data_IF_082390482908
#
_entry.id   IF_082390482908
#
_cell.length_a   1.000
_cell.length_b   1.000
_cell.length_c   1.000
_cell.angle_alpha   90.00
_cell.angle_beta   90.00
_cell.angle_gamma   90.00
#
_symmetry.space_group_name_H-M   'P 1'
#
loop_
_entity.id
_entity.type
_entity.pdbx_description
1 polymer ?
#
# COMPACT_ATOMS: atom_id res chain seq x y z
N UNK A 1 -43.84 23.47 50.53
CA UNK A 1 -43.27 23.13 49.34
C UNK A 1 -41.62 22.57 49.06
N UNK A 2 -41.98 21.20 49.01
CA UNK A 2 -40.43 20.25 48.92
C UNK A 2 -40.17 20.11 47.77
N UNK A 3 -38.60 20.78 47.49
CA UNK A 3 -37.69 20.49 46.52
C UNK A 3 -37.26 19.27 46.28
N UNK A 4 -37.94 18.63 45.07
CA UNK A 4 -37.19 17.24 44.44
C UNK A 4 -36.10 17.63 43.78
N UNK A 5 -34.81 17.27 44.21
CA UNK A 5 -33.69 16.88 43.49
C UNK A 5 -33.57 16.12 42.73
N UNK A 6 -33.40 16.24 41.70
CA UNK A 6 -33.11 14.99 40.66
C UNK A 6 -31.49 15.41 40.22
N UNK A 7 -31.04 13.72 40.88
CA UNK A 7 -29.44 13.76 40.22
C UNK A 7 -29.46 13.15 39.03
N UNK A 8 -28.89 13.61 37.57
CA UNK A 8 -28.71 12.74 36.76
C UNK A 8 -27.26 12.55 36.98
N UNK A 9 -27.57 10.93 36.49
CA UNK A 9 -26.31 10.16 36.57
C UNK A 9 -25.49 10.14 35.01
N UNK A 10 -24.47 10.79 35.37
CA UNK A 10 -23.67 10.84 33.89
C UNK A 10 -22.94 9.45 34.68
N UNK A 11 -23.52 8.40 33.68
CA UNK A 11 -23.00 7.26 32.89
C UNK A 11 -21.96 7.78 31.47
N UNK A 12 -20.53 7.40 32.37
CA UNK A 12 -19.30 7.55 31.39
C UNK A 12 -19.21 6.25 31.18
N UNK A 13 -19.52 6.13 30.01
CA UNK A 13 -19.06 5.16 28.83
C UNK A 13 -17.68 4.81 28.39
N UNK A 14 -17.09 4.54 29.42
CA UNK A 14 -15.37 3.55 29.33
C UNK A 14 -15.44 2.88 28.35
N UNK A 15 -15.20 3.18 27.15
CA UNK A 15 -14.55 2.59 26.14
C UNK A 15 -13.74 1.80 26.27
N UNK A 16 -13.39 0.69 26.66
CA UNK A 16 -12.74 -0.47 26.49
C UNK A 16 -11.96 -0.48 25.16
N UNK A 17 -10.73 0.25 25.58
CA UNK A 17 -9.74 -0.30 24.20
C UNK A 17 -9.45 -1.61 23.50
N UNK A 18 -10.79 -2.10 22.66
CA UNK A 18 -10.40 -3.35 22.33
C UNK A 18 -9.33 -3.68 21.57
N UNK A 19 -8.25 -4.41 21.77
CA UNK A 19 -6.57 -4.54 21.43
C UNK A 19 -7.15 -6.00 20.54
N UNK A 20 -6.60 -5.50 18.91
CA UNK A 20 -6.70 -6.24 18.00
C UNK A 20 -5.24 -6.91 18.04
N UNK A 21 -5.32 -8.27 18.16
CA UNK A 21 -3.99 -9.17 18.23
C UNK A 21 -3.93 -9.63 17.32
N UNK A 22 -2.49 -10.29 16.68
CA UNK A 22 -2.10 -10.15 15.68
C UNK A 22 -2.90 -11.97 15.03
N UNK A 23 -3.50 -11.94 13.88
CA UNK A 23 -4.39 -13.21 13.42
C UNK A 23 -2.90 -14.58 13.55
N UNK A 24 -3.77 -15.86 13.50
CA UNK A 24 -3.07 -16.95 13.27
C UNK A 24 -3.53 -17.31 11.93
N UNK A 25 -2.61 -17.27 10.81
CA UNK A 25 -2.94 -17.34 9.71
C UNK A 25 -2.65 -18.97 9.14
N UNK A 26 -3.78 -19.67 9.26
CA UNK A 26 -3.68 -21.58 9.07
C UNK A 26 -3.45 -21.39 7.45
N UNK A 27 -3.23 -22.76 6.77
CA UNK A 27 -2.94 -23.00 5.65
C UNK A 27 -4.39 -23.74 4.79
N UNK A 28 -4.38 -23.01 3.32
CA UNK A 28 -5.66 -22.98 2.88
C UNK A 28 -6.66 -21.68 3.18
N UNK A 29 -6.41 -20.57 4.22
CA UNK A 29 -6.60 -19.28 4.25
C UNK A 29 -6.92 -18.74 3.10
N UNK A 30 -7.72 -18.22 2.58
CA UNK A 30 -7.98 -17.87 0.63
C UNK A 30 -8.48 -16.18 0.54
N UNK A 31 -8.23 -15.42 -0.13
CA UNK A 31 -8.65 -14.19 -0.31
C UNK A 31 -9.27 -14.08 -1.55
N UNK A 32 -10.18 -13.63 -2.41
CA UNK A 32 -10.48 -13.03 -3.59
C UNK A 32 -10.53 -11.62 -3.67
N UNK A 33 -9.92 -11.40 -3.98
CA UNK A 33 -9.56 -9.30 -4.13
C UNK A 33 -9.82 -9.29 -6.04
N UNK A 34 -10.92 -7.63 -5.61
CA UNK A 34 -10.59 -7.17 -7.31
C UNK A 34 -9.96 -5.80 -6.71
N UNK A 35 -9.08 -5.79 -7.88
CA UNK A 35 -7.87 -4.16 -8.03
C UNK A 35 -8.62 -3.82 -8.77
N UNK A 36 -8.60 -2.21 -8.38
CA UNK A 36 -8.50 -1.65 -9.95
C UNK A 36 -7.44 -0.41 -9.80
N UNK A 37 -6.52 -0.32 -10.98
CA UNK A 37 -5.44 0.86 -10.72
C UNK A 37 -5.65 2.03 -11.81
N UNK A 38 -5.55 3.10 -11.23
CA UNK A 38 -5.71 3.87 -11.80
C UNK A 38 -4.50 4.99 -11.78
N UNK A 39 -3.74 4.94 -13.35
CA UNK A 39 -2.47 5.44 -13.50
C UNK A 39 -2.41 6.88 -14.62
N UNK A 40 -1.78 7.10 -14.25
CA UNK A 40 -0.93 8.37 -15.26
C UNK A 40 0.07 7.99 -16.48
N UNK A 41 -0.52 8.46 -18.04
CA UNK A 41 -1.39 9.32 -18.68
C UNK A 41 -2.51 8.24 -18.59
N UNK A 42 -3.86 8.69 -18.41
CA UNK A 42 -5.21 7.70 -18.58
C UNK A 42 -5.05 6.46 -18.58
N UNK A 43 -4.80 5.54 -17.49
CA UNK A 43 -4.71 4.20 -17.90
C UNK A 43 -5.37 3.26 -16.74
N UNK A 44 -6.72 2.67 -16.70
CA UNK A 44 -7.64 2.12 -15.91
C UNK A 44 -7.59 0.80 -16.04
N UNK A 45 -7.27 0.17 -15.23
CA UNK A 45 -6.99 -1.54 -15.29
C UNK A 45 -7.65 -2.14 -13.57
N UNK A 46 -8.50 -2.92 -14.06
CA UNK A 46 -9.25 -4.07 -12.77
C UNK A 46 -8.84 -5.43 -13.17
N UNK A 47 -8.16 -6.44 -12.23
CA UNK A 47 -7.99 -7.00 -12.55
C UNK A 47 -8.34 -8.06 -11.06
N UNK A 48 -8.80 -9.22 -11.05
CA UNK A 48 -8.89 -10.21 -9.46
C UNK A 48 -7.86 -10.99 -9.84
N UNK A 49 -7.86 -11.48 -8.32
CA UNK A 49 -6.65 -12.40 -8.04
C UNK A 49 -7.05 -13.02 -6.26
N UNK A 50 -6.82 -14.05 -6.12
CA UNK A 50 -6.40 -15.12 -5.12
C UNK A 50 -5.20 -15.21 -4.60
N UNK A 51 -5.56 -14.89 -3.23
CA UNK A 51 -4.20 -14.97 -2.68
C UNK A 51 -4.40 -16.69 -1.16
N UNK A 52 -3.56 -16.95 -1.46
CA UNK A 52 -3.79 -18.57 -0.44
C UNK A 52 -2.75 -18.83 0.33
N UNK A 53 -3.23 -18.91 1.29
CA UNK A 53 -1.73 -19.46 2.58
C UNK A 53 -1.43 -21.12 2.17
N UNK A 54 -0.46 -20.96 1.80
CA UNK A 54 0.25 -22.15 1.66
C UNK A 54 0.69 -23.26 2.89
N UNK A 55 1.47 -22.21 3.79
CA UNK A 55 2.23 -22.49 4.77
C UNK A 55 2.79 -21.79 5.66
N UNK A 56 2.26 -22.14 7.02
CA UNK A 56 2.57 -20.56 8.11
C UNK A 56 3.94 -21.82 8.74
N UNK A 57 4.87 -20.85 9.12
CA UNK A 57 6.27 -21.35 10.07
C UNK A 57 6.36 -20.49 11.33
N UNK A 58 5.00 -20.06 11.84
CA UNK A 58 4.86 -18.82 12.77
C UNK A 58 5.57 -17.29 12.42
N UNK A 59 6.34 -17.48 12.77
CA UNK A 59 6.53 -15.71 12.24
C UNK A 59 6.46 -15.23 10.93
N UNK A 60 7.12 -16.40 9.65
CA UNK A 60 6.91 -16.08 7.87
C UNK A 60 5.49 -17.24 7.76
N UNK A 61 4.86 -16.70 6.39
CA UNK A 61 4.49 -17.24 5.50
C UNK A 61 4.04 -17.65 4.41
N UNK A 62 4.58 -18.55 3.72
CA UNK A 62 4.36 -18.53 1.94
C UNK A 62 2.99 -18.53 1.91
N UNK A 63 2.78 -17.35 0.62
CA UNK A 63 1.38 -16.81 0.72
C UNK A 63 1.52 -17.19 -1.26
N UNK A 64 0.75 -17.78 -1.96
CA UNK A 64 0.72 -17.99 -3.00
C UNK A 64 -0.86 -17.05 -3.79
N UNK A 65 -0.15 -16.28 -4.80
CA UNK A 65 -1.14 -15.28 -5.62
C UNK A 65 -1.32 -15.81 -6.93
N UNK A 66 -2.55 -15.70 -7.80
CA UNK A 66 -2.43 -15.83 -8.74
C UNK A 66 -3.83 -15.17 -9.38
N UNK A 67 -3.15 -14.07 -10.28
CA UNK A 67 -4.40 -13.61 -10.98
C UNK A 67 -5.47 -14.21 -11.56
N UNK A 68 -6.51 -14.04 -11.54
CA UNK A 68 -7.63 -15.16 -12.13
C UNK A 68 -7.46 -14.73 -13.67
N UNK A 69 -8.00 -15.62 -14.66
CA UNK A 69 -8.03 -15.54 -16.27
C UNK A 69 -6.99 -15.58 -16.41
N UNK A 70 -5.82 -15.39 -16.02
CA UNK A 70 -3.99 -15.26 -16.57
C UNK A 70 -3.43 -16.35 -16.71
N UNK A 71 -3.12 -16.18 -17.76
CA UNK A 71 -2.31 -17.86 -17.99
C UNK A 71 -1.00 -18.10 -17.37
N UNK A 72 -0.60 -16.85 -16.98
CA UNK A 72 0.80 -17.03 -16.03
C UNK A 72 0.71 -18.17 -14.59
N UNK A 73 1.58 -18.35 -14.45
CA UNK A 73 1.82 -19.32 -12.91
C UNK A 73 1.72 -18.66 -11.95
N UNK A 74 0.65 -18.97 -10.54
CA UNK A 74 0.66 -18.61 -9.62
C UNK A 74 2.18 -17.77 -9.38
N UNK A 75 2.35 -17.03 -8.44
CA UNK A 75 3.52 -16.74 -7.87
C UNK A 75 3.68 -16.74 -6.28
N UNK A 76 4.60 -17.32 -5.20
CA UNK A 76 4.55 -17.75 -4.68
C UNK A 76 5.16 -16.38 -3.90
N UNK A 77 5.07 -15.94 -2.77
CA UNK A 77 5.45 -14.62 -1.81
C UNK A 77 5.82 -15.11 -0.08
N UNK A 78 7.52 -14.54 0.46
CA UNK A 78 7.04 -14.65 1.44
C UNK A 78 7.15 -13.85 2.49
N UNK A 79 6.43 -13.71 3.59
CA UNK A 79 5.81 -12.40 4.03
C UNK A 79 6.00 -13.19 5.45
N UNK A 80 5.66 -11.96 6.33
CA UNK A 80 5.58 -11.58 7.54
C UNK A 80 3.82 -12.32 8.19
N UNK A 81 4.06 -12.72 9.37
CA UNK A 81 2.82 -13.01 9.84
C UNK A 81 1.83 -12.03 10.35
N UNK A 82 2.37 -11.01 10.22
CA UNK A 82 2.15 -9.71 10.39
C UNK A 82 1.29 -8.69 9.27
N UNK A 83 1.84 -9.37 8.07
CA UNK A 83 1.32 -8.97 7.04
C UNK A 83 2.70 -8.24 6.45
N UNK A 84 3.80 -7.99 7.43
CA UNK A 84 4.40 -7.49 6.40
C UNK A 84 5.66 -8.31 5.58
N UNK A 85 5.48 -7.02 3.97
CA UNK A 85 6.21 -7.45 3.39
C UNK A 85 7.58 -6.76 3.11
N UNK A 86 8.84 -8.02 2.90
CA UNK A 86 10.08 -7.47 2.76
C UNK A 86 10.94 -7.98 1.45
N UNK A 87 12.29 -7.00 1.34
CA UNK A 87 12.98 -7.14 0.19
C UNK A 87 14.46 -7.22 0.24
N UNK A 88 14.98 -7.77 0.24
CA UNK A 88 16.49 -7.63 0.21
C UNK A 88 16.94 -6.54 -0.92
N UNK A 89 17.15 -5.54 0.07
CA UNK A 89 17.98 -4.07 -0.34
C UNK A 89 19.26 -3.76 0.00
N UNK A 90 20.11 -3.50 -1.14
CA UNK A 90 21.68 -3.73 -0.82
C UNK A 90 22.03 -5.01 0.13
N UNK A 91 21.66 -6.30 -0.34
CA UNK A 91 22.26 -6.90 0.52
C UNK A 91 21.84 -7.40 1.76
N UNK A 92 20.83 -6.58 2.34
CA UNK A 92 19.72 -6.58 3.59
C UNK A 92 18.41 -7.00 3.43
N UNK A 93 17.75 -8.04 3.81
CA UNK A 93 16.75 -8.07 4.29
C UNK A 93 15.91 -6.84 4.96
N UNK A 94 15.08 -6.14 4.00
CA UNK A 94 14.51 -4.82 4.37
C UNK A 94 13.02 -4.49 4.59
N UNK A 95 12.03 -4.41 5.55
CA UNK A 95 10.62 -4.35 5.41
C UNK A 95 10.33 -3.08 4.98
N UNK A 96 9.56 -3.31 3.41
CA UNK A 96 9.33 -2.03 2.47
C UNK A 96 7.38 -2.23 2.53
N UNK A 97 6.55 -2.76 3.65
CA UNK A 97 5.64 -2.57 3.37
C UNK A 97 5.01 -2.98 4.69
N UNK A 98 4.51 -2.88 5.70
CA UNK A 98 3.81 -2.94 6.77
C UNK A 98 2.69 -2.50 7.14
N UNK A 99 1.13 -2.80 6.80
CA UNK A 99 -0.10 -2.27 6.71
C UNK A 99 -0.23 -2.60 8.39
N UNK A 100 0.39 -3.29 9.19
CA UNK A 100 -0.46 -3.52 10.32
C UNK A 100 0.90 -3.74 11.39
N UNK A 101 0.48 -3.16 12.43
CA UNK A 101 1.43 -3.32 13.51
C UNK A 101 0.62 -3.91 15.21
N UNK A 102 0.44 -5.22 15.37
CA UNK A 102 -0.29 -5.61 16.07
C UNK A 102 0.67 -5.63 17.49
N UNK A 103 0.00 -5.81 18.53
CA UNK A 103 -1.02 -5.21 18.58
C UNK A 103 -1.64 -4.39 18.33
N UNK A 104 -2.96 -4.09 18.05
CA UNK A 104 -3.42 -2.74 17.11
C UNK A 104 -4.56 -2.12 18.10
N UNK A 105 -4.42 -0.87 18.30
CA UNK A 105 -5.86 -0.22 19.06
C UNK A 105 -5.94 1.04 18.80
N UNK A 106 -6.93 1.97 18.55
CA UNK A 106 -7.17 2.90 18.29
C UNK A 106 -6.57 3.91 18.82
N UNK A 107 -5.65 5.00 17.48
CA UNK A 107 -4.72 5.70 18.12
C UNK A 107 -3.02 5.17 18.01
N UNK A 108 -3.05 4.02 17.73
CA UNK A 108 -1.72 3.47 17.57
C UNK A 108 -1.21 3.80 16.38
N UNK A 109 0.08 4.59 16.29
CA UNK A 109 1.05 4.97 15.83
C UNK A 109 2.51 4.16 15.57
N UNK A 110 2.84 3.99 14.30
CA UNK A 110 3.61 3.36 13.31
C UNK A 110 4.54 4.00 12.69
N UNK A 111 5.92 4.05 12.23
CA UNK A 111 6.59 4.67 11.16
C UNK A 111 6.99 3.62 10.11
N UNK A 112 7.45 3.51 8.92
CA UNK A 112 7.91 2.87 7.90
C UNK A 112 8.86 3.48 7.10
N UNK A 113 10.16 3.33 6.92
CA UNK A 113 11.21 4.17 6.35
C UNK A 113 12.18 2.91 5.87
N UNK A 114 12.49 3.27 4.56
CA UNK A 114 13.72 2.88 3.65
C UNK A 114 13.92 3.25 2.78
N UNK A 115 15.33 3.00 2.21
CA UNK A 115 15.95 3.28 0.89
C UNK A 115 15.94 2.43 -0.61
N UNK A 116 15.79 2.22 -1.91
CA UNK A 116 15.73 1.65 -2.60
C UNK A 116 16.88 2.12 -3.88
N UNK A 117 17.94 1.68 -3.52
CA UNK A 117 19.21 2.32 -4.47
C UNK A 117 18.98 1.57 -6.18
N UNK A 118 17.64 0.60 -6.04
CA UNK A 118 17.57 0.56 -7.47
C UNK A 118 15.80 0.88 -7.60
N UNK A 119 15.46 1.46 -7.08
CA UNK A 119 14.25 2.20 -7.82
C UNK A 119 13.16 1.42 -9.27
N UNK A 120 11.55 1.44 -8.85
CA UNK A 120 11.39 0.50 -9.79
C UNK A 120 10.94 2.02 -11.05
N UNK A 121 11.03 3.47 -10.81
CA UNK A 121 11.44 4.34 -11.42
C UNK A 121 13.10 4.47 -12.06
N UNK A 122 13.12 4.23 -13.19
CA UNK A 122 14.17 4.36 -13.58
C UNK A 122 15.07 5.90 -13.69
N UNK A 123 14.70 6.65 -14.10
CA UNK A 123 14.55 8.25 -13.39
C UNK A 123 15.31 8.58 -12.17
N UNK A 124 15.15 7.48 -11.08
CA UNK A 124 15.74 7.56 -9.99
C UNK A 124 17.10 6.89 -9.47
N UNK A 125 17.96 7.32 -9.32
CA UNK A 125 19.13 6.24 -8.64
C UNK A 125 18.83 5.80 -7.56
N UNK A 126 18.29 6.29 -6.69
CA UNK A 126 17.65 5.92 -4.79
C UNK A 126 16.36 6.50 -5.15
N UNK A 127 15.56 6.03 -4.25
CA UNK A 127 13.97 6.77 -3.75
C UNK A 127 14.09 5.85 -2.34
N UNK A 128 14.04 7.12 -1.40
CA UNK A 128 13.31 7.15 0.06
C UNK A 128 11.70 6.94 0.60
N UNK A 129 11.12 5.95 1.24
CA UNK A 129 9.82 6.56 1.23
C UNK A 129 9.86 6.17 2.57
N UNK A 130 9.34 7.32 2.97
CA UNK A 130 8.59 7.92 4.46
C UNK A 130 7.32 7.67 5.00
N UNK A 131 6.21 7.21 5.48
CA UNK A 131 5.25 6.52 6.23
C UNK A 131 4.82 6.79 7.42
N UNK A 132 3.89 7.33 7.97
CA UNK A 132 3.73 7.50 9.08
C UNK A 132 2.14 6.82 9.30
N UNK A 133 2.20 5.39 10.02
CA UNK A 133 0.49 4.93 9.98
C UNK A 133 0.12 5.14 11.17
N UNK A 134 -1.38 5.27 10.99
CA UNK A 134 -2.05 5.72 12.52
C UNK A 134 -3.53 4.73 12.45
N UNK A 135 -3.70 4.01 13.41
CA UNK A 135 -4.96 3.67 14.01
C UNK A 135 -5.96 4.40 14.12
N UNK A 136 -7.01 5.00 13.01
CA UNK A 136 -8.03 5.92 13.18
C UNK A 136 -9.21 5.59 13.71
N UNK A 137 -9.73 4.57 13.76
CA UNK A 137 -10.75 4.06 14.85
C UNK A 137 -11.96 2.79 13.80
N UNK A 138 -13.03 2.51 14.16
CA UNK A 138 -13.89 1.29 13.45
C UNK A 138 -14.48 2.19 12.81
N UNK A 139 -14.69 1.86 11.57
CA UNK A 139 -15.82 2.22 10.56
C UNK A 139 -16.60 0.59 9.59
N UNK A 140 -17.81 0.75 9.52
CA UNK A 140 -18.81 0.37 9.09
C UNK A 140 -18.09 0.28 7.17
N UNK A 141 -17.85 -0.57 6.61
CA UNK A 141 -17.18 -0.41 4.99
C UNK A 141 -18.02 -1.60 4.40
N UNK A 142 -18.32 -1.53 3.20
CA UNK A 142 -19.14 -2.35 2.13
C UNK A 142 -18.08 -2.65 0.98
N UNK A 143 -18.01 -4.13 0.83
CA UNK A 143 -17.08 -4.21 -0.51
C UNK A 143 -18.19 -5.38 -0.60
N UNK A 144 -17.82 -5.65 -2.28
CA UNK A 144 -18.55 -7.20 -2.69
C UNK A 144 -18.93 -8.15 -1.90
N UNK A 145 -17.85 -8.82 -0.90
CA UNK A 145 -18.09 -9.42 -0.19
C UNK A 145 -19.14 -9.80 1.20
N UNK A 146 -19.20 -8.28 1.25
CA UNK A 146 -20.55 -8.18 2.28
C UNK A 146 -19.95 -6.65 2.55
N UNK A 147 -20.60 -6.98 4.02
CA UNK A 147 -20.66 -5.12 5.38
C UNK A 147 -19.57 -6.06 6.60
N UNK A 148 -18.71 -5.03 6.57
CA UNK A 148 -18.12 -5.01 8.02
C UNK A 148 -17.13 -4.37 8.83
N UNK A 149 -17.36 -4.55 10.05
CA UNK A 149 -16.89 -3.73 10.86
C UNK A 149 -15.36 -3.65 11.02
N UNK A 150 -14.59 -2.67 10.35
CA UNK A 150 -12.77 -2.95 9.82
C UNK A 150 -12.65 -1.83 11.09
N UNK A 151 -11.43 -2.36 11.21
CA UNK A 151 -10.50 -1.29 12.18
C UNK A 151 -9.68 -0.47 11.32
N UNK A 152 -10.07 0.74 10.64
CA UNK A 152 -9.61 1.79 9.84
C UNK A 152 -8.05 2.28 10.03
N UNK A 153 -6.83 1.73 9.31
CA UNK A 153 -5.67 2.33 9.30
C UNK A 153 -5.54 3.21 8.13
N UNK A 154 -4.50 4.46 8.72
CA UNK A 154 -4.27 5.15 7.56
C UNK A 154 -2.75 5.71 7.68
N UNK A 155 -2.12 5.79 6.58
CA UNK A 155 -0.97 5.98 6.70
C UNK A 155 -0.35 7.77 5.41
N UNK A 156 0.01 8.56 5.72
CA UNK A 156 0.43 9.77 5.19
C UNK A 156 1.81 9.56 4.87
N UNK A 157 2.79 9.87 4.03
CA UNK A 157 4.07 10.29 3.87
C UNK A 157 4.83 10.78 2.49
N UNK A 158 5.83 10.30 2.42
CA UNK A 158 6.28 10.89 1.02
C UNK A 158 7.56 9.69 0.49
N UNK A 159 7.45 9.95 -0.40
CA UNK A 159 8.54 9.14 -1.46
C UNK A 159 9.62 10.43 -1.72
N UNK A 160 10.97 10.31 -1.60
CA UNK A 160 11.98 11.08 -2.36
C UNK A 160 13.19 10.31 -3.12
N UNK A 161 13.14 11.47 -4.38
CA UNK A 161 14.13 10.12 -5.01
C UNK A 161 15.33 11.59 -5.43
N UNK A 162 16.76 10.55 -6.03
CA UNK A 162 17.93 11.00 -6.27
C UNK A 162 17.67 11.12 -7.48
N UNK A 163 18.09 11.86 -8.64
CA UNK A 163 17.90 12.01 -10.12
C UNK A 163 19.53 12.32 -9.91
N UNK A 164 20.53 11.07 -10.56
CA UNK A 164 21.50 11.32 -11.12
C UNK A 164 22.09 12.50 -12.09
N UNK A 165 23.15 12.88 -12.03
CA UNK A 165 23.40 13.79 -13.11
C UNK A 165 23.63 12.97 -14.59
N UNK A 166 23.19 13.39 -15.60
CA UNK A 166 23.13 13.11 -17.00
C UNK A 166 23.24 13.67 -17.97
N UNK A 167 24.20 13.30 -18.95
CA UNK A 167 24.22 13.87 -20.22
C UNK A 167 23.43 13.13 -21.23
N UNK A 168 22.23 14.07 -22.18
CA UNK A 168 21.31 13.25 -22.83
C UNK A 168 21.99 13.96 -24.13
N UNK A 169 22.31 13.37 -25.34
CA UNK A 169 22.63 13.43 -26.35
C UNK A 169 21.33 13.50 -27.53
N UNK A 170 20.64 14.39 -28.11
CA UNK A 170 19.48 14.15 -29.22
C UNK A 170 20.10 14.69 -30.29
N UNK A 171 19.87 13.61 -31.22
CA UNK A 171 20.16 14.10 -33.02
C UNK A 171 18.85 14.50 -33.69
N UNK A 172 18.40 15.97 -33.66
CA UNK A 172 17.23 16.78 -34.51
C UNK A 172 17.29 15.96 -35.96
N UNK A 173 17.21 15.24 -36.74
CA UNK A 173 17.21 14.90 -38.06
C UNK A 173 15.57 15.73 -38.71
N UNK A 174 15.76 17.13 -39.68
CA UNK A 174 14.70 17.28 -39.97
C UNK A 174 15.21 17.33 -41.92
N UNK A 175 14.43 16.62 -42.34
CA UNK A 175 14.07 16.82 -43.75
C UNK A 175 12.94 17.25 -44.50
N UNK A 176 13.75 18.16 -45.90
CA UNK A 176 13.13 18.93 -46.64
C UNK A 176 13.59 18.69 -47.68
N UNK A 177 12.63 19.77 -49.17
CA UNK A 177 13.07 19.34 -50.38
C UNK A 177 14.48 19.67 -50.74
N UNK A 178 14.85 20.53 -50.02
CA UNK A 178 16.86 21.20 -50.32
C UNK A 178 17.50 19.90 -49.02
N UNK A 179 17.43 19.17 -48.78
CA UNK A 179 18.23 18.48 -48.25
C UNK A 179 18.40 17.94 -46.84
N UNK A 180 18.56 17.12 -46.39
CA UNK A 180 18.70 16.39 -44.39
C UNK A 180 19.51 17.90 -43.97
N UNK A 181 18.94 18.58 -42.99
CA UNK A 181 19.95 19.00 -41.75
C UNK A 181 19.76 18.38 -40.36
N UNK A 182 20.94 17.92 -40.09
CA UNK A 182 20.68 17.00 -38.51
C UNK A 182 21.57 18.34 -37.72
N UNK A 183 20.36 18.54 -36.18
CA UNK A 183 20.83 19.40 -34.94
C UNK A 183 21.23 18.43 -34.27
N UNK A 184 22.58 18.33 -33.53
CA UNK A 184 22.84 17.84 -32.18
C UNK A 184 22.12 18.35 -30.98
N UNK A 185 21.53 18.30 -30.23
CA UNK A 185 21.02 18.58 -28.77
C UNK A 185 21.69 18.46 -27.54
N UNK A 186 22.63 18.60 -27.10
CA UNK A 186 22.95 18.46 -25.59
C UNK A 186 22.08 18.62 -24.47
N UNK A 187 21.37 17.90 -23.45
CA UNK A 187 20.37 18.37 -22.38
C UNK A 187 21.34 17.64 -21.18
N UNK A 188 21.95 18.71 -20.37
CA UNK A 188 22.86 18.26 -19.21
C UNK A 188 21.53 18.38 -18.23
N UNK A 189 21.15 17.07 -17.47
CA UNK A 189 20.37 17.11 -15.95
C UNK A 189 21.59 17.08 -14.98
N UNK A 190 20.96 18.25 -14.09
CA UNK A 190 22.09 18.16 -13.21
C UNK A 190 21.46 16.83 -12.09
N UNK A 191 22.21 16.82 -10.49
CA UNK A 191 21.58 15.90 -9.62
C UNK A 191 20.77 17.23 -8.92
N UNK A 192 19.56 16.10 -8.42
CA UNK A 192 18.39 16.80 -8.13
C UNK A 192 17.57 15.90 -7.33
N UNK A 193 17.03 16.51 -6.00
CA UNK A 193 16.32 15.88 -5.27
C UNK A 193 14.91 16.03 -5.74
N UNK A 194 14.05 15.25 -5.75
CA UNK A 194 12.80 15.69 -6.18
C UNK A 194 11.43 14.50 -5.16
N UNK A 195 10.30 15.21 -4.68
CA UNK A 195 9.54 14.13 -3.79
C UNK A 195 8.38 14.84 -4.02
N UNK A 196 7.45 13.66 -3.54
CA UNK A 196 6.26 13.52 -3.95
C UNK A 196 5.32 13.16 -2.21
N UNK A 197 4.05 13.00 -2.47
CA UNK A 197 3.16 12.61 -1.47
C UNK A 197 3.26 10.66 -1.80
N UNK A 198 2.52 10.21 -0.74
CA UNK A 198 2.19 9.03 -0.42
C UNK A 198 0.78 8.98 0.36
N UNK A 199 -0.30 8.10 0.08
CA UNK A 199 -1.25 8.38 0.90
C UNK A 199 -2.04 6.64 0.97
N UNK A 200 -2.12 5.83 2.26
CA UNK A 200 -2.36 4.45 2.43
C UNK A 200 -3.63 4.81 2.74
N UNK A 201 -4.89 3.78 2.63
CA UNK A 201 -5.83 3.38 4.01
C UNK A 201 -5.95 1.81 3.73
N UNK A 202 -6.24 1.29 4.80
CA UNK A 202 -6.45 0.06 5.14
C UNK A 202 -7.54 -0.16 6.01
N UNK A 203 -8.74 -0.57 5.58
CA UNK A 203 -9.59 -1.48 6.90
C UNK A 203 -9.25 -2.78 6.98
N UNK A 204 -9.06 -2.95 8.02
CA UNK A 204 -8.80 -4.43 8.77
C UNK A 204 -9.99 -5.23 9.55
N UNK A 205 -10.41 -6.50 8.92
CA UNK A 205 -11.81 -7.00 9.67
C UNK A 205 -10.88 -8.35 10.01
N UNK A 206 -10.77 -8.38 11.97
CA UNK A 206 -10.55 -9.36 12.42
C UNK A 206 -11.20 -10.89 11.82
N UNK A 207 -12.43 -11.03 11.59
CA UNK A 207 -12.80 -12.23 11.09
C UNK A 207 -12.69 -12.52 9.77
N UNK A 208 -11.78 -12.01 9.15
CA UNK A 208 -11.34 -12.26 7.68
C UNK A 208 -9.74 -12.07 7.96
N UNK A 209 -8.91 -11.83 8.86
CA UNK A 209 -7.83 -12.47 9.13
C UNK A 209 -7.16 -11.28 8.37
N UNK A 210 -7.43 -10.18 8.04
CA UNK A 210 -6.76 -9.43 6.81
C UNK A 210 -7.64 -7.80 6.89
N UNK A 211 -7.27 -6.72 5.85
CA UNK A 211 -7.87 -5.95 5.18
C UNK A 211 -9.17 -6.31 3.92
N UNK A 212 -10.30 -5.69 4.49
CA UNK A 212 -11.26 -5.90 3.68
C UNK A 212 -10.91 -4.93 2.25
N UNK A 213 -10.93 -4.13 2.18
CA UNK A 213 -10.23 -2.75 1.21
C UNK A 213 -9.27 -1.99 1.84
N UNK A 214 -8.14 -1.93 0.58
CA UNK A 214 -7.40 -0.87 0.58
C UNK A 214 -7.64 0.37 -0.42
N UNK A 215 -6.61 1.41 -0.39
CA UNK A 215 -6.74 2.73 -1.19
C UNK A 215 -5.22 2.95 -1.04
N UNK A 216 -3.86 2.89 -2.13
CA UNK A 216 -2.48 3.56 -1.96
C UNK A 216 -3.06 4.64 -3.27
N UNK A 217 -2.32 5.73 -2.78
CA UNK A 217 -2.37 6.62 -3.72
C UNK A 217 -0.78 7.41 -3.72
N UNK A 218 -0.21 7.57 -5.00
CA UNK A 218 1.10 8.52 -5.43
C UNK A 218 0.93 9.49 -5.72
N UNK A 219 1.67 10.44 -5.02
CA UNK A 219 1.31 12.11 -6.14
C UNK A 219 2.72 12.41 -6.28
N UNK A 220 3.21 12.93 -7.75
CA UNK A 220 3.83 13.95 -7.87
C UNK A 220 4.47 14.71 -7.39
N UNK A 221 5.49 15.25 -7.83
CA UNK A 221 6.44 16.26 -7.27
C UNK A 221 5.76 18.09 -7.37
N UNK A 222 4.56 18.06 -8.19
CA UNK A 222 3.66 18.86 -8.41
C UNK A 222 2.19 18.78 -7.55
N UNK A 223 2.10 17.56 -6.41
CA UNK A 223 1.04 17.05 -5.92
C UNK A 223 -0.20 16.81 -6.86
N UNK A 224 -0.02 16.34 -8.38
CA UNK A 224 -0.89 15.70 -8.64
C UNK A 224 -0.64 14.13 -8.35
N UNK A 225 -2.31 13.82 -8.44
CA UNK A 225 -2.16 11.90 -8.23
C UNK A 225 -1.65 11.45 -8.99
N UNK A 226 -0.39 10.44 -9.23
CA UNK A 226 -0.48 9.75 -10.50
C UNK A 226 -0.72 8.35 -11.00
N UNK A 227 -0.79 7.86 -8.85
CA UNK A 227 -1.48 6.56 -9.34
C UNK A 227 -2.67 6.36 -8.11
N UNK A 228 -3.24 5.46 -8.46
CA UNK A 228 -4.30 5.32 -7.05
C UNK A 228 -4.60 3.64 -7.24
N UNK A 229 -4.09 2.58 -6.40
CA UNK A 229 -4.59 1.24 -6.50
C UNK A 229 -5.99 1.39 -5.54
N UNK A 230 -7.04 0.39 -5.74
CA UNK A 230 -7.62 0.23 -4.73
C UNK A 230 -8.01 -1.30 -4.86
N UNK A 231 -8.05 -2.24 -3.89
CA UNK A 231 -8.32 -3.47 -3.89
C UNK A 231 -10.01 -3.75 -2.09
N UNK A 232 -10.57 -4.60 -3.10
CA UNK A 232 -11.90 -5.05 -2.65
C UNK A 232 -12.24 -5.92 -2.30
N UNK A 233 -11.84 -6.73 -1.22
CA UNK A 233 -12.74 -8.06 -0.86
C UNK A 233 -13.85 -8.48 -1.97
N UNK A 234 -14.02 -9.40 -2.77
CA UNK A 234 -14.95 -10.36 -3.50
C UNK A 234 -15.38 -11.62 -2.38
N UNK A 235 -14.67 -12.38 -1.86
CA UNK A 235 -14.80 -13.63 -1.04
C UNK A 235 -13.83 -13.87 -0.36
N UNK A 236 -13.81 -14.68 0.69
CA UNK A 236 -12.78 -14.95 1.66
C UNK A 236 -13.06 -16.53 2.19
N UNK A 237 -12.27 -17.25 2.37
CA UNK A 237 -12.66 -19.13 3.33
C UNK A 237 -11.21 -18.43 4.14
N UNK A 238 -11.30 -18.59 5.91
CA UNK A 238 -10.58 -18.70 6.92
C UNK A 238 -10.96 -19.96 7.44
N UNK A 239 -10.01 -20.13 7.65
CA UNK A 239 -9.65 -22.01 8.65
C UNK A 239 -9.68 -21.60 9.93
N UNK A 240 -10.51 -22.00 10.93
CA UNK A 240 -10.50 -21.60 12.88
C UNK A 240 -9.44 -22.06 13.20
#
# INVERSE_FOLDING_TARGET
MQKIWIAAALCANVAVAQNISQPVLQPQDTWTYRRTSETRPEAWRQVHFVGTVLRNSGSTVLLQNKEVDSPNPPREILIDSDWSNFRSLNGKETVVHRPFSFPMNVGKTWDLEFTDDHPGNKGHKSETRRLKYRVVGWEEVEVPAGKFKALKIEADGAWTGEIAPRTAASVVTQSGAQGTTAAAQTVNVTAETVTGRLYQAYWYAPEVKREVKSVEENYDTNGVRSARYTNELESYKVVD
#
